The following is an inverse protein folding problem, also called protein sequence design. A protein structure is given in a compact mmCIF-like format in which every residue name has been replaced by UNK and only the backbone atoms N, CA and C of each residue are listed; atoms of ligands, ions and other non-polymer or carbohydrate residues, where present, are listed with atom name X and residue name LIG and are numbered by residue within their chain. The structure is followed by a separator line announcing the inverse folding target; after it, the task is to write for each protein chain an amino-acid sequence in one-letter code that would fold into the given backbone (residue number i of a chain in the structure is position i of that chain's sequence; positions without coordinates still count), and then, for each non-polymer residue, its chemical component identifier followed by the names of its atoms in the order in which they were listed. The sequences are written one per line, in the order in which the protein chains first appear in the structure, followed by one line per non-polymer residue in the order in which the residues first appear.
data_IF_231873514984
#
_entry.id   IF_231873514984
#
_cell.length_a   1.000
_cell.length_b   1.000
_cell.length_c   1.000
_cell.angle_alpha   90.00
_cell.angle_beta   90.00
_cell.angle_gamma   90.00
#
_symmetry.space_group_name_H-M   'P 1'
#
loop_
_entity.id
_entity.type
_entity.pdbx_description
1 polymer ?
#
# COMPACT_ATOMS: atom_id res chain seq x y z
N UNK A 1 14.58 -1.06 18.20
CA UNK A 1 13.40 -1.59 17.04
C UNK A 1 12.91 -0.16 16.72
N UNK A 2 12.75 0.53 15.32
CA UNK A 2 12.90 1.54 14.99
C UNK A 2 11.56 1.21 14.16
N UNK A 3 10.00 2.21 15.13
CA UNK A 3 8.92 2.25 14.71
C UNK A 3 8.85 3.48 13.72
N UNK A 4 8.87 2.94 12.51
CA UNK A 4 8.87 3.95 11.68
C UNK A 4 7.17 3.78 11.42
N UNK A 5 6.21 5.37 12.02
CA UNK A 5 5.27 5.80 11.41
C UNK A 5 5.02 5.81 10.26
N UNK A 6 4.40 4.86 9.05
CA UNK A 6 4.27 5.00 7.80
C UNK A 6 2.90 5.94 7.81
N UNK A 7 2.77 6.94 6.91
CA UNK A 7 2.06 7.77 7.18
C UNK A 7 1.68 7.93 5.12
N UNK A 8 -0.19 7.54 5.23
CA UNK A 8 -0.49 7.43 3.67
C UNK A 8 -0.31 9.14 3.12
N UNK A 9 -0.23 8.78 1.52
CA UNK A 9 -0.54 10.04 1.31
C UNK A 9 -2.03 10.58 1.27
N UNK A 10 -2.36 12.28 1.04
CA UNK A 10 -3.40 12.12 1.38
C UNK A 10 -4.51 11.68 0.22
N UNK A 11 -5.59 11.25 0.47
CA UNK A 11 -6.46 10.70 -0.98
C UNK A 11 -6.11 9.12 -0.87
N UNK A 12 -5.06 8.38 -0.23
CA UNK A 12 -4.94 6.79 -0.11
C UNK A 12 -6.22 6.31 -0.26
N UNK A 13 -6.77 6.37 0.81
CA UNK A 13 -7.85 5.88 1.27
C UNK A 13 -9.46 5.95 0.21
N UNK A 14 -9.61 7.35 -0.60
CA UNK A 14 -10.60 7.36 -1.24
C UNK A 14 -10.24 6.26 -2.74
N UNK A 15 -8.96 6.79 -3.03
CA UNK A 15 -8.03 5.70 -4.26
C UNK A 15 -8.28 4.25 -3.78
N UNK A 16 -7.96 3.83 -2.80
CA UNK A 16 -8.41 2.45 -2.66
C UNK A 16 -9.25 1.89 -2.46
N UNK A 17 -10.83 2.64 -2.13
CA UNK A 17 -12.41 2.35 -2.38
C UNK A 17 -12.55 2.69 -3.65
N UNK A 18 -12.50 3.77 -4.29
CA UNK A 18 -12.87 3.83 -5.63
C UNK A 18 -12.08 2.75 -6.68
N UNK A 19 -11.04 2.20 -6.46
CA UNK A 19 -10.53 1.01 -6.87
C UNK A 19 -11.16 -0.26 -6.81
N UNK A 20 -11.29 -0.11 -5.56
CA UNK A 20 -11.88 -1.61 -5.08
C UNK A 20 -13.40 -2.02 -5.45
N UNK A 21 -14.31 -0.43 -5.17
CA UNK A 21 -15.35 -0.56 -5.69
C UNK A 21 -15.58 -0.89 -7.59
N UNK A 22 -14.74 -0.22 -8.42
CA UNK A 22 -14.50 -0.58 -10.10
C UNK A 22 -13.65 -1.93 -10.08
N UNK A 23 -13.57 -2.79 -9.42
CA UNK A 23 -12.54 -3.56 -9.60
C UNK A 23 -11.09 -3.87 -10.13
N UNK A 24 -10.98 -2.74 -10.21
CA UNK A 24 -9.40 -1.79 -10.29
C UNK A 24 -8.36 -2.64 -9.49
N UNK A 25 -6.97 -3.23 -10.01
CA UNK A 25 -6.18 -3.83 -9.67
C UNK A 25 -5.05 -3.21 -9.08
N UNK A 26 -4.87 -2.63 -7.90
CA UNK A 26 -3.82 -2.10 -7.12
C UNK A 26 -2.47 -2.92 -6.97
N UNK A 27 -1.05 -1.88 -7.61
CA UNK A 27 -0.20 -2.31 -7.39
C UNK A 27 0.74 -1.20 -6.44
N UNK A 28 1.60 -1.96 -5.55
CA UNK A 28 2.47 -0.64 -4.78
C UNK A 28 3.71 -1.37 -4.75
N UNK A 29 4.76 -0.51 -5.89
CA UNK A 29 6.12 -1.02 -5.97
C UNK A 29 7.27 0.23 -5.33
N UNK A 30 8.14 -0.28 -4.71
CA UNK A 30 9.13 0.54 -4.35
C UNK A 30 10.47 -0.13 -3.89
N UNK A 31 11.68 0.85 -4.43
CA UNK A 31 12.92 0.06 -3.87
C UNK A 31 13.45 -0.26 -2.52
N UNK A 32 12.44 -0.02 -2.13
CA UNK A 32 13.00 -0.10 -0.42
C UNK A 32 12.81 -1.84 0.18
N UNK A 33 12.24 -1.65 1.37
CA UNK A 33 12.24 -3.06 1.96
C UNK A 33 10.70 -4.09 1.57
N UNK A 34 11.09 -4.89 1.44
CA UNK A 34 9.97 -5.67 1.07
C UNK A 34 8.88 -5.54 2.85
N UNK A 35 9.91 -5.45 3.88
CA UNK A 35 8.95 -5.40 5.20
C UNK A 35 8.04 -4.32 5.39
N UNK A 36 8.19 -3.49 4.45
CA UNK A 36 7.55 -2.35 4.71
C UNK A 36 6.57 -2.18 3.78
N UNK A 37 6.55 -2.76 2.85
CA UNK A 37 5.29 -3.15 1.52
C UNK A 37 4.43 -4.18 1.89
N UNK A 38 4.81 -4.91 2.72
CA UNK A 38 3.69 -6.34 2.84
C UNK A 38 2.50 -5.78 4.23
N UNK A 39 3.19 -4.76 4.94
CA UNK A 39 2.53 -4.16 5.83
C UNK A 39 1.51 -2.75 5.43
N UNK A 40 1.85 -2.11 4.28
CA UNK A 40 1.11 -1.56 3.19
C UNK A 40 0.08 -2.41 2.57
N UNK A 41 0.50 -3.40 2.33
CA UNK A 41 -0.61 -4.14 1.41
C UNK A 41 -1.87 -4.76 2.57
N UNK A 42 -1.16 -4.91 4.04
CA UNK A 42 -2.39 -5.25 4.84
C UNK A 42 -3.03 -4.44 5.72
N UNK A 43 -2.44 -3.18 5.73
CA UNK A 43 -3.67 -1.92 6.22
C UNK A 43 -4.55 -1.23 5.03
N UNK A 44 -3.62 -0.80 3.92
CA UNK A 44 -4.63 -0.27 2.60
C UNK A 44 -5.06 -1.16 1.58
N UNK A 45 -4.70 -2.69 1.45
CA UNK A 45 -5.65 -3.60 0.73
C UNK A 45 -4.95 -3.42 -0.67
N UNK A 46 -3.56 -3.13 -1.05
CA UNK A 46 -3.56 -3.70 -2.58
C UNK A 46 -3.67 -5.08 -2.31
N UNK A 47 -3.81 -5.15 -3.97
CA UNK A 47 -3.99 -6.29 -4.56
C UNK A 47 -2.09 -7.24 -5.11
N UNK A 48 -1.53 -6.35 -4.56
CA UNK A 48 -0.07 -6.37 -4.85
C UNK A 48 0.91 -5.61 -4.60
N UNK A 49 2.30 -5.91 -3.97
CA UNK A 49 3.06 -5.28 -3.49
C UNK A 49 4.40 -6.03 -3.99
N UNK A 50 5.32 -4.91 -4.33
CA UNK A 50 6.83 -5.73 -4.76
C UNK A 50 7.82 -4.59 -4.15
N UNK A 51 9.04 -4.77 -3.45
CA UNK A 51 10.15 -4.46 -3.02
C UNK A 51 11.35 -5.66 -2.89
N UNK A 52 12.70 -5.07 -3.03
CA UNK A 52 13.50 -5.73 -2.69
C UNK A 52 13.20 -6.41 -1.46
#
# INVERSE_FOLDING_TARGET
MYEARLQPSPGLDELMRFAREHGVKTLLISGGFTYFTERMRARFGYTYTRAN
#
